data_IF_563789076940
#
_entry.id   IF_563789076940
#
_cell.length_a   1.000
_cell.length_b   1.000
_cell.length_c   1.000
_cell.angle_alpha   90.00
_cell.angle_beta   90.00
_cell.angle_gamma   90.00
#
_symmetry.space_group_name_H-M   'P 1'
#
loop_
_entity.id
_entity.type
_entity.pdbx_description
1 polymer ?
#
# COMPACT_ATOMS: atom_id res chain seq x y z
N UNK A 1 8.38 -0.27 -6.59
CA UNK A 1 8.34 0.25 -5.56
C UNK A 1 8.34 1.67 -4.39
N UNK A 2 8.28 1.79 -3.43
CA UNK A 2 7.91 2.97 -2.81
C UNK A 2 8.74 3.30 -1.59
N UNK A 3 9.88 3.85 -1.90
CA UNK A 3 11.22 4.13 -0.73
C UNK A 3 10.52 5.40 0.16
N UNK A 4 10.66 4.44 1.30
CA UNK A 4 10.07 5.96 2.43
C UNK A 4 10.89 5.29 3.85
N UNK A 5 11.07 6.31 5.07
CA UNK A 5 10.79 5.85 6.21
C UNK A 5 9.90 5.50 6.99
N UNK A 6 9.70 4.89 8.39
CA UNK A 6 8.90 4.89 8.72
C UNK A 6 9.41 5.10 10.25
N UNK A 7 8.74 4.42 11.48
CA UNK A 7 9.15 4.93 12.90
C UNK A 7 9.73 4.08 13.22
N UNK A 8 10.10 2.71 12.62
CA UNK A 8 10.76 1.52 12.62
C UNK A 8 12.27 1.56 12.83
N UNK A 9 12.46 2.35 11.55
CA UNK A 9 13.87 2.78 11.18
C UNK A 9 13.93 4.44 11.28
N UNK A 10 15.63 4.66 11.30
CA UNK A 10 16.15 6.09 10.73
C UNK A 10 16.39 6.32 9.55
N UNK A 11 16.31 7.22 9.30
CA UNK A 11 16.50 7.50 7.82
C UNK A 11 17.35 6.85 6.53
N UNK A 12 18.86 6.84 7.41
CA UNK A 12 19.95 6.09 6.94
C UNK A 12 19.98 4.41 7.17
N UNK A 13 19.22 3.73 8.16
CA UNK A 13 19.23 2.44 7.85
C UNK A 13 17.79 2.34 6.96
N UNK A 14 16.82 3.16 6.57
CA UNK A 14 16.01 2.98 5.49
C UNK A 14 16.89 2.94 4.25
N UNK A 15 17.48 3.78 4.08
CA UNK A 15 17.96 3.90 2.83
C UNK A 15 19.01 3.24 2.53
N UNK A 16 19.98 2.46 3.64
CA UNK A 16 20.79 1.21 3.59
C UNK A 16 19.78 -0.18 2.92
N UNK A 17 18.71 -0.51 3.36
CA UNK A 17 17.61 -1.59 3.23
C UNK A 17 17.10 -1.60 1.88
N UNK A 18 17.08 -0.08 1.55
CA UNK A 18 16.81 -0.42 -0.05
C UNK A 18 17.39 -0.34 -0.85
N UNK A 19 18.84 0.14 -0.44
CA UNK A 19 19.60 -0.73 -1.27
C UNK A 19 20.06 -1.32 -1.55
N UNK A 20 20.04 -2.11 -0.53
CA UNK A 20 20.17 -3.73 -0.25
C UNK A 20 18.80 -4.63 -1.04
N UNK A 21 17.90 -4.13 -0.88
CA UNK A 21 16.35 -4.77 -2.08
C UNK A 21 16.71 -4.15 -3.43
N UNK A 22 17.54 -2.94 -3.45
CA UNK A 22 17.49 -2.95 -4.80
C UNK A 22 18.60 -4.22 -5.77
N UNK A 23 19.67 -4.29 -5.06
CA UNK A 23 20.40 -5.78 -5.61
C UNK A 23 19.79 -6.49 -5.67
N UNK A 24 18.96 -7.05 -4.17
CA UNK A 24 18.14 -8.58 -4.23
C UNK A 24 17.19 -8.22 -5.00
N UNK A 25 16.61 -7.55 -5.51
CA UNK A 25 15.27 -7.87 -6.12
C UNK A 25 15.70 -7.78 -7.46
N UNK A 26 17.25 -7.35 -8.30
CA UNK A 26 17.63 -7.44 -9.60
C UNK A 26 18.21 -9.04 -9.72
N UNK A 27 19.27 -9.47 -8.82
CA UNK A 27 19.57 -10.74 -8.46
C UNK A 27 18.56 -11.61 -8.88
N UNK A 28 17.65 -11.60 -8.00
CA UNK A 28 16.37 -12.49 -7.69
C UNK A 28 15.67 -12.65 -9.77
N UNK A 29 15.42 -11.34 -9.67
CA UNK A 29 15.15 -11.17 -11.34
C UNK A 29 15.35 -11.84 -11.98
N UNK A 30 16.78 -11.73 -12.97
CA UNK A 30 17.52 -12.71 -13.35
C UNK A 30 17.92 -14.20 -13.16
N UNK A 31 18.20 -14.77 -11.46
CA UNK A 31 18.53 -15.94 -10.86
C UNK A 31 17.28 -16.77 -11.12
N UNK A 32 16.08 -16.43 -10.68
CA UNK A 32 15.06 -17.02 -10.85
C UNK A 32 14.04 -16.81 -11.73
N UNK A 33 14.54 -16.27 -13.24
CA UNK A 33 14.32 -16.07 -14.77
C UNK A 33 12.46 -15.21 -14.47
N UNK A 34 12.52 -14.27 -13.13
CA UNK A 34 11.18 -13.54 -12.92
C UNK A 34 11.04 -12.60 -13.75
N UNK A 35 11.79 -12.01 -14.72
CA UNK A 35 11.96 -10.73 -15.76
C UNK A 35 13.26 -10.18 -16.20
N UNK A 36 13.20 -9.18 -16.36
CA UNK A 36 14.65 -8.23 -16.91
C UNK A 36 14.92 -7.25 -15.59
N UNK A 37 16.28 -7.44 -15.01
CA UNK A 37 16.84 -6.99 -14.15
C UNK A 37 16.53 -5.40 -13.81
N UNK A 38 15.96 -5.00 -15.40
CA UNK A 38 15.77 -3.49 -15.79
C UNK A 38 14.11 -3.28 -15.65
N UNK A 39 13.25 -4.63 -15.37
CA UNK A 39 11.95 -4.45 -15.30
C UNK A 39 11.19 -3.74 -14.42
N UNK A 40 11.94 -3.07 -13.18
CA UNK A 40 11.31 -2.59 -12.07
C UNK A 40 11.48 -1.04 -12.09
N UNK A 41 11.35 -0.39 -10.91
CA UNK A 41 12.34 1.10 -10.75
C UNK A 41 11.40 1.34 -9.43
N UNK A 42 12.19 1.83 -8.51
CA UNK A 42 12.09 2.35 -6.92
C UNK A 42 11.32 3.90 -7.22
N UNK A 43 10.58 4.15 -6.50
CA UNK A 43 9.84 5.59 -6.65
C UNK A 43 10.23 5.92 -4.59
N UNK A 44 10.76 7.77 -4.56
CA UNK A 44 10.44 7.70 -2.96
C UNK A 44 9.24 8.68 -3.00
N UNK A 45 8.81 8.33 -1.62
CA UNK A 45 7.54 9.48 -1.01
C UNK A 45 8.71 10.15 0.04
N UNK A 46 7.64 11.40 0.25
CA UNK A 46 8.39 12.42 1.27
C UNK A 46 7.23 12.72 1.65
N UNK A 47 7.19 12.91 3.06
CA UNK A 47 5.99 13.65 3.74
C UNK A 47 6.51 14.70 4.98
N UNK A 48 7.43 15.63 4.76
CA UNK A 48 7.76 16.81 5.23
C UNK A 48 7.48 18.16 5.12
N UNK A 49 7.77 19.15 5.80
CA UNK A 49 7.57 20.39 5.25
C UNK A 49 8.81 21.01 4.21
N UNK A 50 8.90 21.73 4.10
CA UNK A 50 10.32 22.17 2.99
C UNK A 50 11.12 21.99 3.55
N UNK A 51 11.64 22.86 4.85
CA UNK A 51 12.48 22.60 5.43
C UNK A 51 12.94 21.71 6.45
N UNK A 52 11.78 20.50 6.24
CA UNK A 52 12.80 19.09 6.54
C UNK A 52 12.89 18.61 5.87
N UNK A 53 12.34 18.46 4.32
CA UNK A 53 12.66 17.62 3.05
C UNK A 53 14.04 18.65 2.63
N UNK A 54 14.99 19.64 3.11
CA UNK A 54 15.90 20.27 2.98
C UNK A 54 16.77 20.34 4.11
N UNK A 55 16.50 19.46 4.97
CA UNK A 55 17.41 19.17 6.01
C UNK A 55 18.52 18.22 5.51
N UNK A 56 20.04 18.33 6.43
CA UNK A 56 21.04 17.67 5.43
C UNK A 56 20.27 16.15 5.50
N UNK A 57 19.35 15.41 6.66
CA UNK A 57 19.07 13.88 6.40
C UNK A 57 18.22 13.33 5.84
N UNK A 58 17.34 13.99 5.22
CA UNK A 58 16.29 14.35 4.00
C UNK A 58 17.26 14.52 2.55
N UNK A 59 17.79 15.65 2.61
CA UNK A 59 18.02 15.93 1.53
C UNK A 59 19.81 14.90 0.81
N UNK A 60 20.00 13.93 2.16
CA UNK A 60 21.39 13.05 1.54
C UNK A 60 20.41 11.92 0.93
N UNK A 61 19.43 11.38 1.90
CA UNK A 61 18.53 10.10 1.24
C UNK A 61 17.71 10.58 -0.22
N UNK A 62 17.58 11.63 -0.57
CA UNK A 62 16.76 12.04 -1.89
C UNK A 62 18.43 11.93 -2.81
N UNK A 63 19.18 12.23 -2.59
CA UNK A 63 20.40 12.49 -3.38
C UNK A 63 20.82 10.83 -3.62
N UNK A 64 21.08 10.28 -2.46
CA UNK A 64 21.52 8.95 -2.53
C UNK A 64 21.04 8.32 -3.42
N UNK A 65 19.79 8.10 -3.02
CA UNK A 65 18.98 7.22 -4.07
C UNK A 65 18.70 7.26 -4.93
N UNK A 66 18.78 8.60 -5.73
CA UNK A 66 18.93 9.05 -7.12
C UNK A 66 20.32 8.46 -7.52
N UNK A 67 21.19 8.71 -6.84
CA UNK A 67 22.72 8.88 -7.62
C UNK A 67 23.18 7.78 -6.12
N UNK A 68 23.00 6.35 -6.02
CA UNK A 68 24.22 5.79 -5.18
C UNK A 68 25.11 5.03 -5.21
N UNK A 69 26.04 4.55 -6.85
CA UNK A 69 26.64 4.37 -7.03
C UNK A 69 27.94 4.50 -5.88
N UNK A 70 28.00 6.04 -5.31
CA UNK A 70 29.12 6.60 -4.58
C UNK A 70 28.74 6.23 -3.13
N UNK A 71 27.89 5.37 -2.79
CA UNK A 71 27.98 5.04 -1.24
C UNK A 71 28.33 4.10 -0.82
N UNK A 72 28.86 4.05 0.51
CA UNK A 72 29.81 2.69 0.97
C UNK A 72 28.80 1.56 1.02
N UNK A 73 27.63 1.68 1.16
CA UNK A 73 26.65 0.83 1.38
C UNK A 73 26.38 -0.16 -0.07
N UNK A 74 26.78 0.85 -1.12
CA UNK A 74 25.83 0.48 -3.22
C UNK A 74 27.55 -0.59 -2.87
N UNK A 75 28.71 0.11 -3.15
CA UNK A 75 29.71 -0.73 -3.26
C UNK A 75 30.09 -1.85 -2.56
N UNK A 76 29.58 -1.96 -1.07
CA UNK A 76 29.62 -2.64 -0.31
C UNK A 76 28.99 -4.37 -0.58
N UNK A 77 27.86 -4.42 -1.57
CA UNK A 77 26.42 -4.84 -1.81
C UNK A 77 27.20 -5.49 -3.28
N UNK A 78 27.73 -4.61 -4.14
CA UNK A 78 28.30 -5.06 -4.77
C UNK A 78 29.62 -5.92 -5.08
N UNK A 79 30.44 -5.39 -4.48
CA UNK A 79 31.63 -6.32 -3.84
C UNK A 79 31.24 -7.74 -3.02
N UNK A 80 30.02 -7.55 -2.19
CA UNK A 80 29.61 -8.95 -2.05
C UNK A 80 29.63 -9.88 -2.73
N UNK A 81 28.16 -9.45 -3.44
CA UNK A 81 27.59 -10.12 -4.67
C UNK A 81 28.73 -10.44 -5.88
N UNK A 82 30.24 -10.00 -6.32
CA UNK A 82 31.27 -10.37 -7.09
C UNK A 82 31.82 -11.33 -6.32
N UNK A 83 32.08 -11.48 -4.85
CA UNK A 83 32.81 -12.16 -4.25
C UNK A 83 32.03 -13.91 -3.76
N UNK A 84 30.70 -13.33 -4.39
CA UNK A 84 29.90 -14.91 -4.15
C UNK A 84 29.00 -15.01 -5.62
N UNK A 85 29.54 -14.55 -6.67
CA UNK A 85 29.09 -15.02 -7.88
C UNK A 85 28.95 -16.55 -8.46
N UNK A 86 29.83 -17.32 -7.86
CA UNK A 86 29.94 -18.28 -8.14
C UNK A 86 28.85 -19.56 -7.69
N UNK A 87 27.99 -18.71 -6.79
CA UNK A 87 26.73 -19.25 -5.92
C UNK A 87 25.42 -19.33 -6.69
N UNK A 88 25.85 -18.34 -7.80
CA UNK A 88 24.78 -18.18 -9.07
C UNK A 88 24.63 -18.89 -9.95
N UNK A 89 23.18 -19.89 -11.07
CA UNK A 89 23.67 -20.38 -11.89
C UNK A 89 23.18 -19.25 -13.51
N UNK A 90 22.37 -18.57 -13.14
CA UNK A 90 22.03 -17.58 -14.50
C UNK A 90 22.76 -15.68 -13.93
N UNK A 91 23.17 -15.53 -13.06
CA UNK A 91 23.61 -14.20 -12.90
C UNK A 91 24.83 -14.09 -12.78
N UNK A 92 25.62 -13.26 -13.89
CA UNK A 92 27.29 -13.58 -14.00
C UNK A 92 27.97 -11.85 -13.30
N UNK A 93 28.90 -11.98 -13.46
CA UNK A 93 29.58 -10.99 -12.84
C UNK A 93 29.24 -9.35 -13.93
N UNK A 94 29.33 -9.40 -14.86
CA UNK A 94 29.35 -8.63 -15.54
C UNK A 94 27.55 -8.42 -15.38
N UNK A 95 26.63 -8.71 -14.93
CA UNK A 95 25.28 -8.39 -14.69
C UNK A 95 25.52 -7.98 -13.03
N UNK A 96 26.26 -8.22 -12.55
CA UNK A 96 26.56 -7.60 -10.78
C UNK A 96 26.93 -6.40 -11.17
N UNK A 97 28.00 -5.88 -12.32
CA UNK A 97 29.32 -5.21 -12.41
C UNK A 97 28.05 -4.01 -13.31
N UNK A 98 26.70 -4.34 -13.75
CA UNK A 98 25.87 -3.32 -14.64
C UNK A 98 24.44 -2.83 -14.32
N UNK A 99 24.46 -3.69 -12.45
CA UNK A 99 23.52 -2.86 -11.71
C UNK A 99 23.91 -1.21 -11.78
N UNK A 100 23.12 -0.18 -12.17
CA UNK A 100 22.87 1.31 -11.89
C UNK A 100 22.44 1.40 -10.76
N UNK A 101 23.16 2.65 -10.09
CA UNK A 101 23.41 3.52 -8.51
C UNK A 101 22.42 4.22 -8.50
N UNK A 102 21.47 4.25 -10.19
CA UNK A 102 20.01 5.55 -10.17
C UNK A 102 18.86 4.32 -9.56
N UNK A 103 18.50 4.35 -8.32
CA UNK A 103 17.78 3.87 -8.12
C UNK A 103 16.39 4.47 -7.67
N UNK A 104 16.12 5.54 -7.91
CA UNK A 104 14.55 6.60 -8.01
C UNK A 104 15.40 7.86 -8.58
N UNK A 105 13.85 8.04 -9.96
CA UNK A 105 14.03 8.89 -10.54
C UNK A 105 13.05 10.06 -10.63
N UNK A 106 11.97 9.25 -9.57
CA UNK A 106 10.62 9.86 -9.31
C UNK A 106 9.91 9.99 -7.83
N UNK A 107 9.38 11.46 -7.68
CA UNK A 107 9.33 11.18 -5.83
C UNK A 107 7.50 11.58 -5.97
N UNK A 108 7.45 11.05 -4.41
CA UNK A 108 5.56 11.36 -4.60
C UNK A 108 5.45 12.03 -3.25
N UNK A 109 4.65 13.59 -3.54
CA UNK A 109 4.46 14.28 -2.54
C UNK A 109 3.54 13.95 -1.29
N UNK A 110 3.75 12.94 -0.03
CA UNK A 110 2.55 12.92 0.54
C UNK A 110 2.36 14.06 1.79
N UNK A 111 1.53 14.86 1.25
CA UNK A 111 1.09 16.43 2.29
C UNK A 111 0.30 15.70 3.55
N UNK A 112 0.72 16.63 4.77
CA UNK A 112 -0.41 16.26 5.92
C UNK A 112 -1.81 16.86 5.36
N UNK A 113 -2.49 16.39 6.17
CA UNK A 113 -3.97 17.10 5.95
C UNK A 113 -3.36 18.80 6.78
N UNK A 114 -4.41 19.77 6.18
CA UNK A 114 -4.21 21.50 6.43
C UNK A 114 -2.79 21.58 5.57
N UNK A 115 -1.98 21.33 4.97
CA UNK A 115 -0.94 21.89 4.28
C UNK A 115 -1.43 22.72 2.99
N UNK A 116 -0.78 24.12 3.68
CA UNK A 116 -1.16 24.98 2.87
C UNK A 116 -0.67 24.77 1.60
N UNK A 117 -1.75 25.37 0.00
CA UNK A 117 -0.92 24.69 -0.93
C UNK A 117 -0.25 25.53 -1.85
N UNK A 118 0.96 27.06 -0.81
CA UNK A 118 1.62 27.25 -1.38
C UNK A 118 2.98 26.67 -0.71
N UNK A 119 3.06 25.90 0.44
CA UNK A 119 4.20 25.06 0.91
C UNK A 119 3.60 24.10 0.15
N UNK A 120 2.81 23.14 -0.47
CA UNK A 120 2.72 22.34 -1.34
C UNK A 120 3.44 22.73 -2.97
N UNK A 121 3.31 23.50 -3.39
CA UNK A 121 4.43 24.15 -4.67
C UNK A 121 5.36 24.22 -4.12
N UNK A 122 5.81 25.37 -3.07
CA UNK A 122 7.56 25.61 -2.96
C UNK A 122 8.19 24.02 -2.55
N UNK A 123 7.57 22.77 -2.20
CA UNK A 123 7.83 21.39 -2.07
C UNK A 123 8.11 21.15 -3.61
N UNK A 124 7.05 20.98 -4.53
CA UNK A 124 7.32 20.56 -5.80
C UNK A 124 8.06 20.95 -6.30
N UNK A 125 8.60 22.50 -6.54
CA UNK A 125 9.09 23.24 -7.26
C UNK A 125 10.46 22.57 -6.69
N UNK A 126 11.23 22.70 -5.43
CA UNK A 126 12.48 22.17 -4.95
C UNK A 126 12.66 20.87 -5.64
N UNK A 127 11.84 20.06 -5.38
CA UNK A 127 12.17 18.57 -6.05
C UNK A 127 12.18 18.59 -7.70
N UNK A 128 11.38 19.38 -8.11
CA UNK A 128 11.33 19.69 -9.99
C UNK A 128 12.92 20.44 -10.25
N UNK A 129 13.17 21.49 -9.37
CA UNK A 129 14.12 22.27 -9.87
C UNK A 129 15.63 22.05 -9.21
N UNK A 130 15.62 21.96 -8.50
CA UNK A 130 16.96 21.69 -7.65
C UNK A 130 17.53 20.32 -7.62
N UNK A 131 16.35 19.23 -7.51
CA UNK A 131 16.54 17.60 -7.60
C UNK A 131 16.27 17.06 -8.62
N UNK A 132 15.36 17.59 -9.35
CA UNK A 132 15.43 17.21 -10.86
C UNK A 132 14.80 15.61 -11.19
N UNK A 133 13.49 15.28 -9.98
CA UNK A 133 12.54 14.37 -10.03
C UNK A 133 11.32 14.46 -10.70
N UNK A 134 11.02 13.36 -11.46
CA UNK A 134 9.87 13.14 -11.69
C UNK A 134 8.64 12.96 -10.48
N UNK A 135 7.72 14.52 -10.45
CA UNK A 135 7.31 14.52 -9.46
C UNK A 135 5.29 14.32 -9.18
N UNK A 136 5.04 13.96 -8.29
CA UNK A 136 3.45 13.40 -8.44
C UNK A 136 3.00 13.90 -7.13
N UNK A 137 2.24 14.48 -6.51
CA UNK A 137 1.51 15.55 -5.80
C UNK A 137 0.40 14.23 -5.35
N UNK A 138 0.46 13.58 -4.20
CA UNK A 138 -0.80 12.95 -3.15
C UNK A 138 -1.90 13.76 -2.71
N UNK A 139 -2.93 13.30 -3.60
CA UNK A 139 -3.91 14.06 -3.27
C UNK A 139 -4.90 13.62 -2.32
N UNK A 140 -5.93 14.14 -1.52
CA UNK A 140 -6.83 13.99 -0.71
C UNK A 140 -8.39 13.72 -1.39
N UNK A 141 -8.93 13.07 -0.97
CA UNK A 141 -10.69 12.50 -1.42
C UNK A 141 -11.32 13.86 -1.31
N UNK A 142 -10.98 14.52 0.19
CA UNK A 142 -11.63 15.83 0.30
C UNK A 142 -11.54 16.85 -0.78
N UNK A 143 -10.62 17.07 -1.84
CA UNK A 143 -10.77 17.85 -3.06
C UNK A 143 -12.44 17.50 -4.03
N UNK A 144 -12.94 16.40 -3.46
CA UNK A 144 -14.43 16.09 -4.26
C UNK A 144 -15.41 17.26 -3.12
N UNK A 145 -14.98 17.75 -2.09
CA UNK A 145 -16.05 18.16 -1.81
C UNK A 145 -16.81 17.93 -0.30
N UNK A 146 -17.20 18.03 0.68
CA UNK A 146 -17.73 17.84 1.46
C UNK A 146 -19.53 16.78 1.10
N UNK A 147 -20.51 17.79 0.36
CA UNK A 147 -21.45 17.34 -0.17
C UNK A 147 -21.31 15.97 -0.97
N UNK A 148 -20.63 16.48 -1.67
CA UNK A 148 -20.21 15.31 -3.05
C UNK A 148 -19.74 14.15 -1.63
N UNK A 149 -18.87 13.99 -1.09
CA UNK A 149 -18.59 12.33 -0.32
C UNK A 149 -19.46 12.62 0.63
N UNK A 150 -20.20 12.99 0.88
CA UNK A 150 -21.19 12.34 2.21
C UNK A 150 -22.50 11.82 0.95
N UNK A 151 -22.83 13.04 0.19
CA UNK A 151 -23.70 12.06 -0.54
C UNK A 151 -23.80 10.52 -1.14
N UNK A 152 -22.56 10.75 -1.54
CA UNK A 152 -21.88 9.62 -2.43
C UNK A 152 -21.88 8.46 -1.80
N UNK A 153 -21.24 8.47 0.03
CA UNK A 153 -21.19 7.73 1.03
C UNK A 153 -22.49 7.10 1.29
N UNK A 154 -23.46 7.93 1.60
CA UNK A 154 -25.08 7.70 1.70
C UNK A 154 -26.03 7.05 0.94
N UNK A 155 -25.72 7.68 -0.36
CA UNK A 155 -26.26 6.59 -1.73
C UNK A 155 -25.60 5.04 -1.39
N UNK A 156 -24.42 4.69 -1.54
CA UNK A 156 -23.94 3.74 -1.49
C UNK A 156 -24.40 2.78 -0.11
N UNK A 157 -24.80 3.79 0.65
CA UNK A 157 -24.97 2.39 1.90
C UNK A 157 -24.69 2.87 3.07
N UNK A 158 -23.07 3.40 2.93
CA UNK A 158 -22.31 3.75 4.32
C UNK A 158 -22.71 5.15 4.96
N UNK A 159 -24.15 5.38 5.22
CA UNK A 159 -24.65 6.52 5.90
C UNK A 159 -24.03 6.62 7.89
N UNK A 160 -23.96 5.10 7.98
CA UNK A 160 -23.18 5.49 9.18
C UNK A 160 -21.79 5.29 9.69
N UNK A 161 -20.81 5.68 8.31
CA UNK A 161 -19.65 6.26 8.52
C UNK A 161 -19.77 7.93 8.86
N UNK A 162 -19.54 8.08 9.81
CA UNK A 162 -19.10 9.52 10.52
C UNK A 162 -18.06 10.49 9.99
N UNK A 163 -18.01 11.61 9.16
CA UNK A 163 -17.33 12.57 9.28
C UNK A 163 -17.87 13.78 9.09
N UNK A 164 -16.93 14.88 9.57
CA UNK A 164 -17.50 16.24 9.19
C UNK A 164 -17.00 17.23 8.14
N UNK A 165 -16.88 18.06 7.96
CA UNK A 165 -16.46 18.78 6.88
C UNK A 165 -15.32 19.44 7.26
N UNK A 166 -14.82 19.68 8.81
CA UNK A 166 -13.38 19.86 9.17
C UNK A 166 -12.29 19.90 8.10
N UNK A 167 -11.71 19.07 7.53
CA UNK A 167 -11.00 18.21 6.70
C UNK A 167 -10.98 19.09 5.27
N UNK A 168 -12.26 18.78 4.56
CA UNK A 168 -12.86 19.70 3.86
C UNK A 168 -12.49 21.12 3.50
N UNK A 169 -12.32 21.77 4.63
CA UNK A 169 -11.63 22.87 4.71
C UNK A 169 -10.55 23.43 4.59
N UNK A 170 -9.86 22.65 5.61
CA UNK A 170 -8.54 22.46 5.93
C UNK A 170 -7.55 22.06 4.64
N UNK A 171 -7.61 20.90 4.16
CA UNK A 171 -6.78 20.71 2.77
C UNK A 171 -7.28 21.53 2.07
N UNK A 172 -6.44 20.98 0.84
CA UNK A 172 -5.74 21.66 -0.63
C UNK A 172 -7.44 22.13 -1.04
N UNK A 173 -7.86 23.01 -1.29
CA UNK A 173 -9.27 23.57 -1.83
C UNK A 173 -8.53 23.51 -3.68
N UNK A 174 -10.26 23.11 -4.22
CA UNK A 174 -10.28 22.68 -5.72
C UNK A 174 -9.68 24.11 -6.81
N UNK A 175 -9.81 25.05 -6.15
CA UNK A 175 -9.41 26.53 -6.53
C UNK A 175 -8.00 26.55 -6.46
N UNK A 176 -7.57 26.38 -5.44
CA UNK A 176 -6.12 26.43 -5.04
C UNK A 176 -5.46 25.48 -6.36
N UNK A 177 -5.90 24.11 -5.90
CA UNK A 177 -5.32 23.50 -6.60
C UNK A 177 -5.11 23.15 -8.34
N UNK A 178 -6.48 23.26 -8.90
CA UNK A 178 -6.06 23.45 -10.04
C UNK A 178 -5.13 24.72 -10.98
N UNK A 179 -5.16 25.72 -10.58
CA UNK A 179 -4.05 26.88 -10.87
C UNK A 179 -2.65 25.98 -10.66
N UNK A 180 -1.76 25.49 -9.16
CA UNK A 180 -0.82 24.91 -8.47
C UNK A 180 -0.50 23.97 -9.88
N UNK A 181 -1.48 22.95 -9.97
CA UNK A 181 -0.87 21.79 -10.67
C UNK A 181 -0.78 22.22 -12.43
N UNK A 182 -1.44 23.26 -12.97
CA UNK A 182 -1.04 23.77 -14.15
C UNK A 182 0.04 24.40 -14.06
N UNK A 183 0.37 25.84 -13.51
CA UNK A 183 1.97 25.68 -12.88
C UNK A 183 3.07 24.56 -13.03
N UNK A 184 2.61 23.63 -12.06
CA UNK A 184 4.10 22.86 -12.06
C UNK A 184 4.09 21.88 -13.05
N UNK A 185 2.75 21.79 -13.77
CA UNK A 185 2.90 21.06 -15.30
C UNK A 185 4.13 22.24 -16.70
N UNK A 186 3.52 23.06 -16.28
CA UNK A 186 4.49 23.32 -17.03
C UNK A 186 5.70 23.63 -17.40
N UNK A 187 6.03 23.84 -15.17
CA UNK A 187 7.68 24.13 -15.22
C UNK A 187 8.35 22.66 -15.72
N UNK A 188 7.37 21.10 -14.90
CA UNK A 188 8.00 19.98 -15.53
C UNK A 188 8.37 19.83 -16.98
N UNK A 189 7.64 19.95 -18.00
CA UNK A 189 7.25 19.80 -19.45
C UNK A 189 9.21 20.52 -19.80
N UNK A 190 9.31 22.47 -19.33
CA UNK A 190 10.46 22.86 -19.64
C UNK A 190 11.72 22.21 -19.23
N UNK A 191 11.17 20.88 -18.21
CA UNK A 191 12.45 20.42 -17.72
C UNK A 191 12.49 18.96 -17.99
N UNK A 192 11.80 18.38 -19.45
CA UNK A 192 11.69 17.39 -19.75
C UNK A 192 11.58 16.59 -19.00
N UNK A 193 10.84 16.45 -17.24
CA UNK A 193 10.64 16.07 -16.54
C UNK A 193 8.66 15.79 -16.63
N UNK A 194 8.06 14.44 -15.65
CA UNK A 194 6.81 13.71 -15.64
C UNK A 194 6.28 14.50 -14.25
N UNK A 195 5.28 15.42 -14.59
CA UNK A 195 4.36 16.11 -13.90
C UNK A 195 2.74 14.90 -13.39
N UNK A 196 2.83 14.59 -12.53
CA UNK A 196 0.97 14.07 -11.78
C UNK A 196 0.69 14.04 -10.68
N UNK A 197 -0.07 13.91 -10.29
CA UNK A 197 -0.97 13.45 -8.99
C UNK A 197 -0.90 12.07 -8.70
N UNK A 198 -0.63 11.39 -7.47
CA UNK A 198 -1.07 10.77 -7.10
C UNK A 198 -2.69 10.56 -6.33
N UNK A 199 -3.49 9.74 -6.59
CA UNK A 199 -4.81 9.79 -5.80
C UNK A 199 -5.14 8.51 -5.27
N UNK A 200 -5.48 8.40 -3.62
CA UNK A 200 -5.53 9.48 -3.06
C UNK A 200 -5.10 9.00 -1.89
N UNK A 201 -5.15 9.83 -0.58
CA UNK A 201 -4.50 9.86 0.86
C UNK A 201 -6.03 8.71 0.91
N UNK A 202 -5.99 7.45 2.17
CA UNK A 202 -7.06 7.23 3.01
C UNK A 202 -7.63 8.78 3.41
N UNK A 203 -8.76 8.27 3.88
CA UNK A 203 -9.86 9.19 4.13
C UNK A 203 -10.18 9.72 5.52
N UNK A 204 -10.28 10.36 6.02
CA UNK A 204 -10.82 10.43 7.63
C UNK A 204 -11.93 10.38 8.03
N UNK A 205 -12.48 9.60 8.90
CA UNK A 205 -13.83 9.11 9.25
C UNK A 205 -13.88 9.22 10.91
N UNK A 206 -14.67 9.64 11.90
CA UNK A 206 -14.51 10.05 12.98
C UNK A 206 -14.60 8.68 14.03
N UNK A 207 -14.48 8.50 14.73
CA UNK A 207 -14.73 7.23 15.73
C UNK A 207 -15.66 7.61 16.55
N UNK A 208 -16.63 7.06 16.68
CA UNK A 208 -18.14 7.22 17.05
C UNK A 208 -18.28 6.35 18.21
N UNK A 209 -17.69 4.85 18.32
CA UNK A 209 -18.30 4.33 19.03
C UNK A 209 -16.88 3.24 19.86
N UNK A 210 -16.30 4.31 19.67
CA UNK A 210 -14.36 3.50 20.54
C UNK A 210 -13.94 2.26 19.84
N UNK A 211 -13.84 2.25 18.39
CA UNK A 211 -13.81 1.44 17.54
C UNK A 211 -11.90 1.34 17.41
N UNK A 212 -11.40 2.48 17.91
CA UNK A 212 -9.82 2.90 18.16
C UNK A 212 -9.88 3.67 18.92
N UNK A 213 -8.59 3.54 19.89
CA UNK A 213 -8.39 4.67 20.61
C UNK A 213 -7.75 5.96 20.25
N UNK A 214 -8.54 6.10 19.30
CA UNK A 214 -8.07 7.55 18.87
C UNK A 214 -9.27 8.22 18.23
N UNK A 215 -9.75 10.06 18.29
CA UNK A 215 -10.36 10.21 17.70
C UNK A 215 -11.25 9.98 16.38
N UNK A 216 -10.26 9.58 15.59
CA UNK A 216 -10.47 9.33 14.19
C UNK A 216 -9.70 8.29 13.71
N UNK A 217 -9.85 7.47 12.78
CA UNK A 217 -9.95 6.52 11.83
C UNK A 217 -9.87 6.44 10.09
N UNK A 218 -8.95 5.84 9.66
CA UNK A 218 -8.91 5.85 8.35
C UNK A 218 -9.16 4.93 7.18
N UNK A 219 -10.25 5.26 6.49
CA UNK A 219 -11.24 4.79 5.70
C UNK A 219 -10.05 4.20 4.58
N UNK A 220 -10.09 3.16 3.99
CA UNK A 220 -9.44 2.43 2.68
C UNK A 220 -9.77 1.22 2.03
N UNK A 221 -9.28 0.96 1.16
CA UNK A 221 -9.62 -0.37 0.29
C UNK A 221 -10.86 0.20 -0.31
N UNK A 222 -12.01 -1.18 -0.80
CA UNK A 222 -12.95 -1.00 -1.69
C UNK A 222 -14.09 -0.18 -1.34
N UNK A 223 -14.16 0.25 -0.07
CA UNK A 223 -15.27 1.66 -0.08
C UNK A 223 -14.46 2.77 0.03
N UNK A 224 -13.40 3.42 -0.39
CA UNK A 224 -12.73 4.60 -1.30
C UNK A 224 -12.28 4.37 -2.16
N UNK A 225 -12.98 3.29 -3.20
CA UNK A 225 -12.46 3.73 -4.17
C UNK A 225 -13.70 4.55 -5.03
N UNK A 226 -14.85 4.54 -5.01
CA UNK A 226 -15.98 5.54 -5.44
C UNK A 226 -15.63 6.99 -5.17
N UNK A 227 -14.81 7.71 -4.34
CA UNK A 227 -14.62 8.23 -4.10
C UNK A 227 -13.09 8.78 -4.78
N UNK A 228 -12.01 7.76 -4.95
CA UNK A 228 -10.79 8.16 -5.58
C UNK A 228 -11.00 7.99 -6.70
N UNK A 229 -12.01 7.23 -7.73
CA UNK A 229 -12.00 7.35 -9.02
C UNK A 229 -13.26 8.38 -9.49
N UNK A 230 -13.69 8.76 -8.82
CA UNK A 230 -14.59 10.06 -8.50
C UNK A 230 -13.71 10.77 -8.53
N UNK A 231 -12.49 11.45 -7.89
CA UNK A 231 -11.70 12.15 -8.27
C UNK A 231 -10.83 12.41 -9.31
N UNK A 232 -10.43 11.19 -9.91
CA UNK A 232 -9.80 11.21 -11.25
C UNK A 232 -11.14 11.67 -12.43
N UNK A 233 -12.07 10.97 -12.27
CA UNK A 233 -13.02 11.89 -13.61
C UNK A 233 -12.81 13.31 -13.23
N UNK A 234 -12.61 13.77 -12.42
CA UNK A 234 -12.78 15.24 -12.01
C UNK A 234 -11.45 15.98 -12.35
N UNK A 235 -10.97 15.24 -12.31
CA UNK A 235 -9.28 15.92 -12.47
C UNK A 235 -8.94 15.38 -14.24
N UNK A 236 -9.56 14.39 -14.99
CA UNK A 236 -9.08 13.89 -15.89
C UNK A 236 -10.25 14.96 -17.06
N UNK A 237 -11.32 15.53 -16.84
CA UNK A 237 -11.92 16.38 -17.21
C UNK A 237 -11.72 17.91 -17.19
N UNK A 238 -11.17 18.40 -15.82
CA UNK A 238 -10.63 19.72 -15.83
C UNK A 238 -8.61 19.82 -17.06
N UNK A 239 -8.11 19.02 -16.39
CA UNK A 239 -6.87 19.09 -17.38
C UNK A 239 -6.74 18.00 -18.65
N UNK A 240 -8.24 18.10 -19.41
CA UNK A 240 -8.35 17.33 -20.73
C UNK A 240 -7.71 15.91 -20.89
N UNK A 241 -7.71 15.00 -19.67
CA UNK A 241 -6.63 13.83 -19.91
C UNK A 241 -5.44 14.12 -19.53
N UNK A 242 -4.75 15.77 -19.68
CA UNK A 242 -3.05 15.73 -20.01
C UNK A 242 -2.60 15.39 -18.87
N UNK A 243 -3.16 16.02 -17.37
CA UNK A 243 -2.43 15.63 -16.15
C UNK A 243 -2.08 14.00 -15.88
N UNK A 244 -1.33 13.59 -15.82
CA UNK A 244 -0.88 12.04 -15.46
C UNK A 244 -1.24 11.76 -13.84
N UNK A 245 -2.16 10.54 -13.65
CA UNK A 245 -3.01 10.02 -12.55
C UNK A 245 -1.98 8.58 -12.21
N UNK A 246 -1.36 8.49 -11.27
CA UNK A 246 -1.18 7.90 -10.57
C UNK A 246 -2.71 7.07 -9.40
N UNK A 247 -2.84 6.39 -9.41
CA UNK A 247 -3.61 5.45 -8.05
C UNK A 247 -3.24 4.71 -7.16
N UNK A 248 -4.17 5.25 -6.23
CA UNK A 248 -3.76 4.01 -4.97
C UNK A 248 -5.31 5.13 -3.83
N UNK A 249 -6.46 4.21 -4.22
CA UNK A 249 -7.53 4.44 -3.42
C UNK A 249 -8.32 3.03 -3.68
N UNK A 250 -8.34 1.44 -2.99
CA UNK A 250 -9.22 0.83 -3.52
C UNK A 250 -8.66 0.01 -4.75
N UNK A 251 -8.10 0.19 -4.78
CA UNK A 251 -7.57 -0.46 -6.53
C UNK A 251 -7.22 -2.21 -6.19
N UNK A 252 -7.78 -3.17 -6.67
CA UNK A 252 -8.43 -4.63 -6.76
C UNK A 252 -8.27 -5.21 -8.08
N UNK A 253 -8.15 -6.66 -7.94
CA UNK A 253 -9.02 -7.16 -9.16
C UNK A 253 -9.93 -7.16 -9.93
N UNK A 254 -10.65 -6.49 -8.96
CA UNK A 254 -12.24 -6.06 -10.00
C UNK A 254 -11.73 -5.35 -11.01
N UNK A 255 -10.94 -4.12 -10.79
CA UNK A 255 -11.18 -2.81 -10.82
C UNK A 255 -10.00 -2.36 -11.59
N UNK A 256 -8.64 -3.07 -11.40
CA UNK A 256 -7.50 -2.66 -11.95
C UNK A 256 -7.46 -2.65 -13.68
N UNK A 257 -7.84 -3.39 -14.10
CA UNK A 257 -8.03 -3.27 -15.30
C UNK A 257 -8.99 -2.18 -15.84
N UNK A 258 -10.19 -1.74 -15.45
CA UNK A 258 -11.00 -0.53 -15.90
C UNK A 258 -9.83 0.64 -15.39
N UNK A 259 -9.19 0.67 -14.61
CA UNK A 259 -7.99 2.27 -14.31
C UNK A 259 -7.53 2.24 -15.01
N UNK A 260 -6.25 1.33 -15.48
CA UNK A 260 -5.49 1.18 -16.26
C UNK A 260 -6.04 1.33 -18.37
N UNK A 261 -7.12 0.89 -18.15
CA UNK A 261 -7.81 0.76 -19.16
C UNK A 261 -7.93 2.69 -19.71
N UNK A 262 -8.01 3.68 -18.76
CA UNK A 262 -8.85 4.61 -18.56
C UNK A 262 -7.68 5.61 -18.77
N UNK A 263 -6.22 4.94 -18.89
CA UNK A 263 -4.85 5.71 -19.02
C UNK A 263 -4.31 5.90 -17.61
N UNK A 264 -5.00 5.43 -16.67
CA UNK A 264 -4.30 5.90 -15.17
C UNK A 264 -3.28 4.53 -14.76
N UNK A 265 -2.65 5.01 -14.74
CA UNK A 265 -0.95 4.26 -13.99
C UNK A 265 0.03 5.23 -13.94
N UNK A 266 0.96 4.91 -12.50
CA UNK A 266 1.20 3.58 -12.59
C UNK A 266 -0.05 3.12 -10.66
N UNK A 267 -0.46 1.93 -10.85
CA UNK A 267 -1.49 1.72 -9.62
C UNK A 267 -0.77 0.89 -8.82
N UNK A 268 -1.01 2.35 -7.11
CA UNK A 268 -0.62 1.25 -5.83
C UNK A 268 -1.61 0.85 -5.28
N UNK A 269 -1.16 -0.96 -4.67
CA UNK A 269 -2.32 -1.63 -3.84
C UNK A 269 -1.72 -2.06 -2.22
N UNK A 270 -2.38 -1.27 -1.53
CA UNK A 270 -1.93 -1.82 -0.23
C UNK A 270 -3.00 -2.83 0.90
N UNK A 271 -4.13 -2.53 1.17
CA UNK A 271 -5.36 -3.40 1.66
C UNK A 271 -5.86 -4.27 0.58
N UNK A 272 -5.49 -4.80 -0.35
CA UNK A 272 -5.80 -5.78 -0.99
C UNK A 272 -4.71 -6.92 -0.47
N UNK A 273 -3.46 -6.33 -0.14
CA UNK A 273 -2.53 -7.51 0.11
C UNK A 273 -2.59 -8.12 1.05
N UNK A 274 -3.26 -7.10 2.23
CA UNK A 274 -3.29 -7.34 3.62
C UNK A 274 -4.94 -8.57 4.07
N UNK A 275 -5.86 -8.70 2.42
CA UNK A 275 -6.59 -10.05 2.80
C UNK A 275 -6.16 -11.13 2.53
N UNK A 276 -7.17 -11.98 2.81
CA UNK A 276 -6.68 -13.49 2.72
C UNK A 276 -6.34 -13.43 1.28
N UNK A 277 -4.92 -14.55 0.50
CA UNK A 277 -4.46 -14.21 -0.46
C UNK A 277 -3.38 -13.71 -0.90
N UNK A 278 -3.16 -12.51 0.40
CA UNK A 278 -1.79 -11.84 0.12
C UNK A 278 -1.31 -11.60 -0.94
N UNK A 279 -0.05 -11.73 -1.61
CA UNK A 279 0.81 -11.19 -2.34
C UNK A 279 0.22 -12.27 -3.79
N UNK A 280 -0.16 -13.09 -3.71
CA UNK A 280 -0.70 -14.22 -4.86
C UNK A 280 -1.75 -13.12 -5.51
N UNK A 281 -2.80 -12.27 -4.86
CA UNK A 281 -3.03 -10.90 -5.45
C UNK A 281 -2.76 -10.12 -6.75
N UNK A 282 -1.25 -9.72 -6.62
CA UNK A 282 -0.47 -9.24 -7.17
C UNK A 282 -0.47 -9.72 -8.01
N UNK A 283 -0.37 -11.50 -8.51
CA UNK A 283 0.09 -12.14 -9.51
C UNK A 283 -1.34 -12.01 -10.40
N UNK A 284 -2.41 -12.04 -9.54
CA UNK A 284 -3.54 -12.11 -10.59
C UNK A 284 -4.26 -10.42 -10.83
N UNK A 285 -3.81 -9.86 -10.23
CA UNK A 285 -3.47 -8.18 -10.90
C UNK A 285 -3.17 -8.01 -12.18
N UNK A 286 -2.03 -8.80 -12.09
CA UNK A 286 -0.67 -8.54 -12.92
C UNK A 286 -0.94 -9.57 -13.92
N UNK A 287 -1.80 -10.46 -13.82
CA UNK A 287 -2.43 -11.53 -15.18
C UNK A 287 -3.28 -10.12 -16.21
N UNK A 288 -4.04 -9.39 -15.53
CA UNK A 288 -4.84 -8.84 -16.10
C UNK A 288 -4.81 -7.56 -17.07
N UNK A 289 -3.31 -7.40 -17.15
CA UNK A 289 -2.35 -6.60 -17.74
C UNK A 289 -1.31 -7.04 -18.47
N UNK A 290 -1.10 -7.77 -18.51
CA UNK A 290 0.37 -8.86 -19.51
C UNK A 290 0.44 -7.79 -20.85
N UNK A 291 -0.87 -7.45 -21.37
CA UNK A 291 -1.08 -6.70 -22.47
C UNK A 291 -1.43 -5.61 -22.88
N UNK A 292 -0.76 -4.85 -21.63
CA UNK A 292 -1.06 -3.31 -21.72
C UNK A 292 0.28 -2.58 -22.12
N UNK A 293 -0.02 -1.80 -22.61
CA UNK A 293 1.31 -0.94 -22.82
C UNK A 293 1.45 0.34 -21.61
N UNK A 294 2.31 0.35 -21.29
CA UNK A 294 3.70 1.73 -20.44
C UNK A 294 3.33 2.62 -20.70
N UNK A 295 3.43 3.18 -21.74
CA UNK A 295 3.28 4.32 -22.72
C UNK A 295 2.24 5.31 -21.87
N UNK A 296 2.43 6.42 -21.76
CA UNK A 296 1.09 7.32 -21.27
C UNK A 296 0.93 7.84 -22.69
N UNK A 297 -0.47 8.39 -22.36
CA UNK A 297 -1.28 8.49 -23.98
C UNK A 297 -1.92 9.87 -23.31
N UNK A 298 -2.41 9.72 -22.02
CA UNK A 298 -3.41 10.37 -21.62
C UNK A 298 -4.40 9.40 -20.79
N UNK A 299 -4.95 10.38 -20.18
CA UNK A 299 -6.60 9.93 -19.00
C UNK A 299 -7.67 10.38 -19.94
N UNK A 300 -8.45 9.21 -20.04
CA UNK A 300 -10.02 9.22 -20.59
C UNK A 300 -10.72 9.40 -19.99
N UNK A 301 -11.13 11.07 -19.92
CA UNK A 301 -12.28 11.45 -19.00
C UNK A 301 -13.59 10.88 -19.43
N UNK A 302 -14.26 10.29 -20.55
CA UNK A 302 -14.80 9.64 -20.42
C UNK A 302 -14.82 7.90 -19.91
N UNK A 303 -13.94 7.30 -19.87
CA UNK A 303 -13.92 5.98 -19.38
C UNK A 303 -13.83 6.21 -17.79
N UNK A 304 -12.86 7.06 -16.94
CA UNK A 304 -13.05 7.69 -15.73
C UNK A 304 -14.36 8.22 -15.40
N UNK A 305 -15.24 8.88 -16.20
CA UNK A 305 -17.00 9.10 -15.64
C UNK A 305 -17.28 8.14 -15.49
N UNK A 306 -17.47 7.17 -16.57
CA UNK A 306 -17.91 5.26 -16.45
C UNK A 306 -17.41 4.76 -15.17
N UNK A 307 -16.51 4.73 -15.07
CA UNK A 307 -15.94 4.32 -14.13
C UNK A 307 -16.19 4.87 -12.35
N UNK A 308 -16.39 5.73 -12.58
CA UNK A 308 -17.17 6.92 -11.44
C UNK A 308 -18.15 6.73 -11.17
N UNK A 309 -19.45 6.29 -12.06
CA UNK A 309 -20.68 6.00 -11.91
C UNK A 309 -21.24 4.42 -11.83
N UNK A 310 -19.81 3.90 -12.83
CA UNK A 310 -20.74 2.02 -11.99
C UNK A 310 -19.60 1.89 -10.69
N UNK A 311 -19.18 2.49 -10.17
CA UNK A 311 -18.23 2.37 -8.44
C UNK A 311 -19.91 2.54 -8.10
N UNK A 312 -20.47 3.31 -7.91
CA UNK A 312 -21.90 3.80 -6.93
C UNK A 312 -22.68 2.61 -6.89
N UNK A 313 -22.70 2.18 -8.17
CA UNK A 313 -24.09 1.03 -7.83
C UNK A 313 -23.50 -0.18 -8.04
N UNK A 314 -22.14 -0.69 -8.28
CA UNK A 314 -21.60 -2.03 -7.88
C UNK A 314 -21.77 -2.61 -7.06
N UNK A 315 -22.28 -3.98 -7.20
CA UNK A 315 -22.78 -4.43 -5.77
C UNK A 315 -21.20 -4.86 -5.12
N UNK A 316 -20.46 -4.99 -5.65
CA UNK A 316 -18.86 -5.22 -5.12
C UNK A 316 -18.69 -3.58 -3.99
N UNK A 317 -18.57 -2.81 -4.09
CA UNK A 317 -18.72 -1.23 -3.70
C UNK A 317 -19.49 -0.75 -2.97
N UNK A 318 -20.94 -1.15 -3.30
CA UNK A 318 -21.86 -0.73 -2.53
C UNK A 318 -22.25 -1.74 -1.07
N UNK A 319 -22.54 -0.89 -0.04
CA UNK A 319 -22.65 -2.28 1.33
C UNK A 319 -23.26 -2.82 1.00
N UNK A 320 -22.68 -4.16 1.58
CA UNK A 320 -24.05 -5.52 1.41
C UNK A 320 -24.70 -5.29 2.77
N UNK A 321 -25.88 -5.97 2.41
CA UNK A 321 -27.35 -5.94 2.86
C UNK A 321 -26.94 -6.90 3.24
N UNK A 322 -26.49 -7.30 4.41
CA UNK A 322 -26.94 -8.81 5.41
C UNK A 322 -28.74 -9.35 5.45
N UNK A 323 -28.61 -10.09 5.08
CA UNK A 323 -30.34 -10.57 5.31
C UNK A 323 -30.31 -11.26 6.84
N UNK A 324 -29.41 -11.75 7.30
CA UNK A 324 -29.40 -11.54 8.78
C UNK A 324 -28.93 -10.31 9.51
N UNK A 325 -29.67 -10.58 10.95
CA UNK A 325 -28.92 -9.23 11.80
C UNK A 325 -27.63 -9.25 12.01
N UNK A 326 -27.65 -7.93 12.15
CA UNK A 326 -26.16 -7.55 12.67
C UNK A 326 -25.44 -8.54 13.89
N UNK A 327 -24.41 -9.05 13.73
CA UNK A 327 -23.95 -10.07 14.91
C UNK A 327 -22.73 -9.07 15.67
N UNK A 328 -22.85 -7.67 15.20
CA UNK A 328 -21.92 -6.98 16.34
C UNK A 328 -22.36 -6.80 17.60
N UNK A 329 -21.59 -6.78 18.40
CA UNK A 329 -21.47 -6.40 20.09
C UNK A 329 -21.83 -5.08 20.58
N UNK A 330 -23.26 -4.64 20.40
CA UNK A 330 -23.57 -3.09 21.08
C UNK A 330 -22.61 -2.47 22.03
N UNK A 331 -22.02 -3.38 22.63
CA UNK A 331 -21.09 -3.13 23.79
C UNK A 331 -20.01 -3.38 24.21
N UNK A 332 -18.98 -2.15 23.68
CA UNK A 332 -17.20 -2.46 23.93
C UNK A 332 -16.77 -3.78 24.28
N UNK A 333 -16.26 -4.78 23.93
CA UNK A 333 -15.90 -5.59 24.20
C UNK A 333 -14.29 -5.21 24.92
N UNK A 334 -14.35 -5.20 26.34
CA UNK A 334 -12.54 -5.22 26.75
C UNK A 334 -11.70 -6.18 25.64
N UNK A 335 -10.51 -4.94 24.91
CA UNK A 335 -8.99 -5.78 24.57
C UNK A 335 -9.16 -6.57 24.91
N UNK A 336 -9.72 -7.56 23.93
CA UNK A 336 -9.41 -8.87 24.05
C UNK A 336 -7.92 -9.00 22.78
N UNK A 337 -7.03 -9.87 23.07
CA UNK A 337 -5.81 -9.91 22.63
C UNK A 337 -6.32 -10.67 21.17
N UNK A 338 -5.95 -9.79 19.96
CA UNK A 338 -6.47 -10.18 18.80
C UNK A 338 -5.71 -11.35 18.59
N UNK A 339 -4.20 -11.79 18.95
CA UNK A 339 -3.61 -13.10 18.59
C UNK A 339 -4.68 -14.20 19.32
N UNK A 340 -5.73 -14.31 19.67
CA UNK A 340 -6.58 -15.49 20.34
C UNK A 340 -6.19 -16.14 19.09
N UNK A 341 -5.81 -17.25 18.53
CA UNK A 341 -5.78 -18.17 17.66
C UNK A 341 -7.35 -18.62 16.97
N UNK A 342 -8.05 -18.56 15.59
CA UNK A 342 -8.81 -19.41 15.64
C UNK A 342 -8.95 -20.85 15.68
N UNK A 343 -8.21 -21.78 16.23
CA UNK A 343 -8.19 -22.92 16.23
C UNK A 343 -8.32 -22.94 18.26
N UNK A 344 -7.41 -22.28 18.93
CA UNK A 344 -8.03 -22.57 20.01
C UNK A 344 -9.38 -22.01 20.19
N UNK A 345 -10.52 -21.11 19.56
CA UNK A 345 -11.89 -21.30 19.58
C UNK A 345 -12.84 -22.22 18.89
N UNK A 346 -11.91 -22.45 18.19
CA UNK A 346 -12.66 -24.30 17.13
C UNK A 346 -12.21 -25.48 17.85
N UNK A 347 -11.13 -25.08 19.18
CA UNK A 347 -11.53 -26.37 20.12
C UNK A 347 -12.45 -26.44 21.48
N UNK A 348 -12.97 -27.43 21.19
CA UNK A 348 -14.39 -27.89 22.23
C UNK A 348 -13.95 -27.66 23.90
N UNK A 349 -12.43 -27.53 24.22
CA UNK A 349 -12.07 -27.17 25.71
C UNK A 349 -10.81 -26.46 25.69
N UNK A 350 -10.83 -25.49 24.47
CA UNK A 350 -10.32 -24.48 24.18
C UNK A 350 -8.51 -24.54 24.91
N UNK A 351 -8.34 -25.86 23.54
CA UNK A 351 -6.50 -26.01 23.57
C UNK A 351 -5.40 -24.95 23.55
N UNK A 352 -4.78 -24.70 24.05
CA UNK A 352 -3.62 -23.78 23.49
C UNK A 352 -2.72 -24.32 22.66
N UNK A 353 -3.24 -24.44 21.43
CA UNK A 353 -2.57 -25.12 20.30
C UNK A 353 -1.20 -24.35 19.86
N UNK A 354 -0.93 -22.81 19.58
CA UNK A 354 -0.11 -22.65 19.63
C UNK A 354 0.72 -22.32 20.29
N UNK A 355 0.85 -22.57 21.85
CA UNK A 355 1.62 -22.59 22.72
C UNK A 355 2.17 -24.20 22.58
N UNK A 356 1.64 -24.70 22.71
CA UNK A 356 2.61 -26.32 22.48
C UNK A 356 3.11 -26.09 21.22
N UNK A 357 2.67 -26.14 20.29
CA UNK A 357 3.20 -26.31 18.55
C UNK A 357 4.33 -25.30 18.32
N UNK A 358 4.50 -24.28 19.23
CA UNK A 358 5.69 -23.54 19.68
C UNK A 358 7.15 -24.41 20.30
N UNK A 359 6.40 -25.00 21.36
CA UNK A 359 7.45 -25.56 22.32
C UNK A 359 7.56 -26.90 21.44
N UNK A 360 7.02 -27.57 20.75
CA UNK A 360 7.62 -28.95 20.04
C UNK A 360 8.33 -27.66 19.30
N UNK A 361 8.11 -27.24 18.13
CA UNK A 361 9.43 -26.67 17.27
C UNK A 361 10.47 -26.52 18.08
N UNK A 362 10.53 -25.72 19.13
CA UNK A 362 11.63 -25.87 19.95
C UNK A 362 12.31 -26.96 20.35
N UNK A 363 11.92 -27.95 20.30
CA UNK A 363 12.23 -29.04 21.05
C UNK A 363 12.14 -29.35 22.43
N UNK A 364 10.98 -28.47 22.84
CA UNK A 364 10.44 -28.47 24.70
C UNK A 364 9.54 -29.43 24.81
N UNK A 365 9.69 -30.57 24.37
CA UNK A 365 8.35 -32.06 24.25
C UNK A 365 7.71 -32.02 26.03
N UNK A 366 8.52 -32.09 27.00
CA UNK A 366 8.28 -31.79 27.94
C UNK A 366 7.05 -30.57 28.54
N UNK A 367 7.39 -29.37 28.40
CA UNK A 367 6.47 -28.08 28.47
C UNK A 367 5.58 -28.26 27.65
N UNK A 368 5.62 -28.83 26.33
CA UNK A 368 4.49 -28.74 25.51
C UNK A 368 3.43 -30.00 25.84
N UNK A 369 3.71 -31.09 26.66
CA UNK A 369 2.80 -32.04 27.04
C UNK A 369 2.05 -31.28 28.66
N UNK A 370 3.21 -30.59 28.91
CA UNK A 370 2.24 -29.61 29.88
C UNK A 370 0.95 -28.87 29.95
N UNK A 371 1.43 -28.04 28.92
CA UNK A 371 0.47 -27.18 28.04
C UNK A 371 -0.78 -27.85 27.18
N UNK A 372 -0.54 -29.21 27.17
CA UNK A 372 -1.79 -29.92 26.84
C UNK A 372 -2.65 -30.24 27.96
N UNK A 373 -1.22 -30.67 29.08
CA UNK A 373 -2.35 -31.79 30.06
C UNK A 373 -2.96 -30.43 30.89
N UNK A 374 -2.77 -29.38 30.99
CA UNK A 374 -3.96 -28.43 31.60
C UNK A 374 -5.22 -28.82 31.28
N UNK A 375 -5.40 -28.59 30.33
CA UNK A 375 -6.76 -28.81 29.66
C UNK A 375 -7.42 -30.26 29.01
N UNK A 376 -6.54 -31.21 28.98
CA UNK A 376 -6.63 -32.44 28.29
C UNK A 376 -5.82 -33.40 29.43
N UNK A 377 -6.50 -34.29 30.41
CA UNK A 377 -5.64 -34.81 31.11
C UNK A 377 -5.18 -36.21 30.31
N UNK A 378 -6.12 -36.83 29.61
CA UNK A 378 -6.48 -37.75 28.59
C UNK A 378 -5.53 -38.23 27.75
N UNK A 379 -4.66 -37.09 27.58
CA UNK A 379 -4.24 -36.57 26.32
C UNK A 379 -4.19 -37.86 25.16
N UNK A 380 -3.52 -38.82 25.48
CA UNK A 380 -3.04 -39.82 24.64
C UNK A 380 -4.64 -40.53 23.79
N UNK A 381 -5.77 -40.66 24.69
CA UNK A 381 -7.12 -41.27 24.82
C UNK A 381 -7.57 -40.57 23.37
N UNK A 382 -8.27 -39.13 23.95
CA UNK A 382 -8.43 -37.96 23.40
C UNK A 382 -8.00 -37.75 22.15
N UNK A 383 -6.35 -37.46 22.29
CA UNK A 383 -5.82 -37.52 20.86
C UNK A 383 -6.21 -38.54 20.04
N UNK A 384 -6.06 -39.35 19.75
CA UNK A 384 -6.57 -40.74 19.20
C UNK A 384 -8.07 -40.33 18.40
N UNK A 385 -8.91 -40.13 19.27
CA UNK A 385 -10.61 -40.25 18.59
C UNK A 385 -10.68 -38.33 18.49
N UNK A 386 -9.64 -37.30 18.04
CA UNK A 386 -10.26 -35.93 18.00
C UNK A 386 -10.75 -35.44 16.98
N UNK A 387 -11.81 -35.13 16.81
CA UNK A 387 -12.65 -35.01 15.69
C UNK A 387 -11.54 -33.70 14.80
N UNK A 388 -10.74 -33.27 15.15
CA UNK A 388 -9.68 -31.90 14.37
C UNK A 388 -10.69 -31.00 14.05
N UNK A 389 -11.28 -30.55 15.18
CA UNK A 389 -12.21 -29.13 14.88
C UNK A 389 -11.68 -27.90 14.35
N UNK A 390 -10.41 -27.81 15.16
CA UNK A 390 -9.19 -26.41 15.40
C UNK A 390 -8.41 -26.77 14.06
N UNK A 391 -8.78 -27.45 12.85
CA UNK A 391 -7.92 -27.49 11.64
C UNK A 391 -9.08 -26.91 10.78
N UNK A 392 -10.68 -26.67 10.95
CA UNK A 392 -11.52 -26.50 9.72
C UNK A 392 -11.45 -25.13 10.69
N UNK A 393 -10.48 -24.38 11.24
CA UNK A 393 -10.48 -22.81 11.75
C UNK A 393 -9.39 -22.48 11.54
N UNK A 394 -8.12 -23.12 10.86
CA UNK A 394 -6.85 -22.82 10.94
C UNK A 394 -7.01 -21.49 9.76
N UNK A 395 -5.85 -20.52 9.96
CA UNK A 395 -6.10 -19.64 9.06
C UNK A 395 -5.53 -19.77 7.82
N UNK A 396 -5.01 -20.46 8.45
CA UNK A 396 -3.86 -20.72 7.05
C UNK A 396 -4.51 -21.80 5.63
N UNK A 397 -6.11 -21.85 5.93
CA UNK A 397 -6.28 -22.68 5.05
C UNK A 397 -6.95 -21.63 4.01
N UNK A 398 -6.82 -20.20 4.11
CA UNK A 398 -6.74 -19.09 3.27
C UNK A 398 -5.90 -19.29 2.49
N UNK A 399 -4.50 -20.29 2.37
CA UNK A 399 -3.39 -20.18 1.58
C UNK A 399 -2.17 -21.36 1.13
N UNK A 400 -2.28 -21.85 2.37
CA UNK A 400 -1.66 -23.44 2.74
C UNK A 400 -2.79 -24.18 3.43
N UNK A 401 -2.18 -25.92 4.01
CA UNK A 401 -2.77 -26.52 4.67
C UNK A 401 -3.13 -26.04 5.83
N UNK A 402 -4.14 -26.19 6.67
CA UNK A 402 -4.03 -26.68 7.77
C UNK A 402 -2.77 -27.12 8.63
N UNK A 403 -2.20 -26.48 10.07
CA UNK A 403 -1.28 -26.94 10.76
C UNK A 403 -2.31 -28.34 11.52
N UNK A 404 -1.68 -29.65 11.17
CA UNK A 404 -1.35 -30.83 11.78
C UNK A 404 -1.04 -30.74 13.26
N UNK A 405 -2.35 -31.45 14.01
CA UNK A 405 -2.09 -31.41 15.31
C UNK A 405 -1.85 -33.26 15.73
#
# INVERSE_FOLDING_TARGET
>A
YNCEWSTELYVPQAMEEYIKAWFLCKVAAKEFGLGSMDGFQFNISVGYDLAGIQSEKIDSFLNTMKHAQDSEIFKSCRAYLLDHADLFEHVTKEDIESISGDICNSVTISTLHGCPPQEIERIAMYLITEKGFHTFIKCNPTLLGYEFARKTMDDMGYDYVAFGDFHFKDDLQWEDAVPMLDRLMKVCQERELEFGVKITNTFPVDVKQNELPSEEMYMSGKSLYPLSISLAAKLAKEFDGKLRISYSGGADYHNIKGIVDAGIWPVTVATTLLKPGGYDRTAQMASLLEKENDVFTGVSAEKTAQLAADAKVSPYHVKAVKPLPSRKMKKQVPLLDCFTAPCKEGCPIHQDIPAYLQLVKAGKYEEALTVITEKNPLTFITGTICAHTCMGKCTRNFYEDSVHI
#
